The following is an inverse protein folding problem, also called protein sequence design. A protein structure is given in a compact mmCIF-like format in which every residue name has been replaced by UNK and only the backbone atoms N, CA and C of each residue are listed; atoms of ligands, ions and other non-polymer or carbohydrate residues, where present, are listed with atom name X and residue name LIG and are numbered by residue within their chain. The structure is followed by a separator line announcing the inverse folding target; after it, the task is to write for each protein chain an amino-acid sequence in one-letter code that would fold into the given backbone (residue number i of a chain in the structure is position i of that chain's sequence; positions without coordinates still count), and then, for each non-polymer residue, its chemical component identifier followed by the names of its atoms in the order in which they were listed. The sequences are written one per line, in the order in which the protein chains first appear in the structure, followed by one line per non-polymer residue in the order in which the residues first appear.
data_IF_844841627493
#
_entry.id   IF_844841627493
#
_cell.length_a   1.000
_cell.length_b   1.000
_cell.length_c   1.000
_cell.angle_alpha   90.00
_cell.angle_beta   90.00
_cell.angle_gamma   90.00
#
_symmetry.space_group_name_H-M   'P 1'
#
loop_
_entity.id
_entity.type
_entity.pdbx_description
1 polymer ?
#
# COMPACT_ATOMS: atom_id res chain seq x y z
N UNK A 1 11.70 14.94 -23.09
CA UNK A 1 10.39 15.49 -21.63
C UNK A 1 9.64 14.41 -21.53
N UNK A 2 9.49 13.73 -20.05
CA UNK A 2 8.63 12.81 -20.14
C UNK A 2 7.19 12.88 -20.02
N UNK A 3 6.78 11.98 -20.87
CA UNK A 3 5.42 12.19 -20.94
C UNK A 3 4.36 12.15 -19.65
N UNK A 4 4.96 12.12 -18.58
CA UNK A 4 3.83 11.55 -17.30
C UNK A 4 5.44 11.73 -15.73
N UNK A 5 4.71 12.62 -14.91
CA UNK A 5 4.99 13.15 -13.97
C UNK A 5 5.15 12.21 -12.68
N UNK A 6 4.20 11.60 -12.23
CA UNK A 6 4.35 10.33 -11.87
C UNK A 6 5.21 9.61 -11.18
N UNK A 7 5.18 9.61 -9.72
CA UNK A 7 6.32 9.06 -9.66
C UNK A 7 5.97 6.99 -9.03
N UNK A 8 4.66 6.84 -9.43
CA UNK A 8 4.44 5.29 -9.53
C UNK A 8 3.58 5.28 -10.66
N UNK A 9 3.25 4.16 -10.85
CA UNK A 9 2.56 3.69 -11.49
C UNK A 9 0.68 3.85 -11.60
N UNK A 10 0.01 3.10 -11.96
CA UNK A 10 -1.48 3.57 -11.95
C UNK A 10 -2.07 4.36 -11.75
N UNK A 11 -1.75 5.84 -12.35
CA UNK A 11 -1.96 7.04 -12.84
C UNK A 11 -2.73 7.25 -13.83
N UNK A 12 -4.27 5.97 -14.00
CA UNK A 12 -5.07 6.35 -15.32
C UNK A 12 -5.08 7.43 -15.37
N UNK A 13 -5.78 8.56 -14.77
CA UNK A 13 -6.19 9.82 -14.49
C UNK A 13 -5.20 10.96 -15.32
N UNK A 14 -3.73 10.98 -14.86
CA UNK A 14 -2.94 11.70 -15.37
C UNK A 14 -2.72 11.09 -16.75
N UNK A 15 -2.88 9.74 -17.29
CA UNK A 15 -2.54 8.93 -18.61
C UNK A 15 -3.90 9.43 -19.32
N UNK A 16 -5.00 9.60 -19.27
CA UNK A 16 -6.43 9.78 -20.09
C UNK A 16 -6.45 11.57 -20.05
N UNK A 17 -5.86 12.22 -18.76
CA UNK A 17 -6.02 13.51 -19.68
C UNK A 17 -4.91 14.02 -20.68
N UNK A 18 -3.49 13.12 -20.94
CA UNK A 18 -3.07 13.56 -21.87
C UNK A 18 -3.63 12.86 -23.30
N UNK A 19 -4.40 12.18 -23.24
CA UNK A 19 -5.22 11.65 -24.49
C UNK A 19 -6.24 12.38 -24.50
N UNK A 20 -7.04 13.21 -23.25
CA UNK A 20 -8.62 13.54 -23.90
C UNK A 20 -9.25 12.73 -23.85
N UNK A 21 -9.53 11.38 -22.85
CA UNK A 21 -10.38 10.89 -23.18
C UNK A 21 -10.78 10.55 -21.07
N UNK A 22 -11.70 9.71 -21.37
CA UNK A 22 -12.09 9.05 -20.30
C UNK A 22 -10.93 7.95 -19.18
N UNK A 23 -11.10 8.05 -18.04
CA UNK A 23 -9.95 6.74 -17.31
C UNK A 23 -9.96 5.70 -17.44
N UNK A 24 -11.18 5.02 -17.62
CA UNK A 24 -12.15 4.05 -17.63
C UNK A 24 -11.70 3.63 -19.33
N UNK A 25 -11.36 4.03 -20.17
CA UNK A 25 -10.87 3.25 -21.35
C UNK A 25 -9.27 3.44 -21.75
N UNK A 26 -9.07 3.06 -20.01
CA UNK A 26 -7.76 2.46 -20.26
C UNK A 26 -7.47 1.46 -19.88
N UNK A 27 -7.01 0.46 -20.07
CA UNK A 27 -6.48 -1.12 -20.42
C UNK A 27 -5.03 -0.60 -19.27
N UNK A 28 -4.70 -0.88 -18.07
CA UNK A 28 -3.80 -0.16 -17.23
C UNK A 28 -2.77 -1.17 -17.42
N UNK A 29 -1.55 -1.78 -17.39
CA UNK A 29 -0.43 -2.28 -17.26
C UNK A 29 0.47 -1.51 -16.39
N UNK A 30 0.46 -0.54 -15.80
CA UNK A 30 1.15 0.42 -15.55
C UNK A 30 1.22 0.03 -13.29
N UNK A 31 0.12 -0.86 -13.07
CA UNK A 31 -0.13 -1.63 -11.61
C UNK A 31 -0.54 -2.64 -11.70
N UNK A 32 0.13 -3.25 -10.58
CA UNK A 32 0.34 -4.82 -10.32
C UNK A 32 -0.58 -5.30 -9.38
N UNK A 33 -1.75 -5.35 -10.39
CA UNK A 33 -2.66 -5.60 -9.47
C UNK A 33 -3.20 -6.45 -10.43
N UNK A 34 -4.26 -7.73 -8.92
CA UNK A 34 -4.67 -9.36 -9.71
C UNK A 34 -5.89 -8.87 -10.28
N UNK A 35 -5.60 -9.22 -11.73
CA UNK A 35 -6.66 -9.39 -12.45
C UNK A 35 -8.46 -9.76 -12.27
N UNK A 36 -7.83 -10.76 -11.06
CA UNK A 36 -9.81 -11.74 -11.07
C UNK A 36 -10.27 -10.88 -10.61
N UNK A 37 -10.05 -9.72 -9.98
CA UNK A 37 -10.78 -8.69 -9.12
C UNK A 37 -11.14 -8.97 -7.16
N UNK A 38 -12.11 -8.59 -6.54
CA UNK A 38 -12.27 -8.24 -5.39
C UNK A 38 -12.91 -10.04 -5.23
N UNK A 39 -11.38 -10.69 -4.15
CA UNK A 39 -12.46 -11.86 -3.21
C UNK A 39 -13.88 -11.89 -3.25
N UNK A 40 -14.86 -12.50 -3.17
CA UNK A 40 -16.26 -12.67 -3.13
C UNK A 40 -16.32 -12.93 -1.53
N UNK A 41 -15.52 -13.33 -0.58
CA UNK A 41 -15.27 -13.00 0.55
C UNK A 41 -15.15 -11.73 1.64
N UNK A 42 -14.68 -11.03 0.60
CA UNK A 42 -13.96 -9.52 1.26
C UNK A 42 -14.97 -8.80 1.04
N UNK A 43 -16.32 -8.52 -0.48
CA UNK A 43 -16.89 -8.37 -1.00
C UNK A 43 -18.58 -8.06 0.20
N UNK A 44 -18.85 -9.50 0.05
CA UNK A 44 -19.74 -9.83 1.15
C UNK A 44 -19.58 -9.23 2.80
N UNK A 45 -17.91 -9.26 3.34
CA UNK A 45 -17.84 -8.66 4.94
C UNK A 45 -17.87 -7.32 4.69
N UNK A 46 -17.74 -6.86 3.44
CA UNK A 46 -17.53 -4.96 3.85
C UNK A 46 -19.21 -4.76 3.67
N UNK A 47 -19.84 -5.39 2.77
CA UNK A 47 -21.30 -5.31 2.49
C UNK A 47 -22.04 -5.47 3.60
N UNK A 48 -21.96 -6.40 4.71
CA UNK A 48 -22.94 -6.81 5.49
C UNK A 48 -22.39 -6.23 6.73
N UNK A 49 -21.08 -5.43 6.95
CA UNK A 49 -20.63 -4.64 8.22
C UNK A 49 -20.54 -3.34 8.09
N UNK A 50 -20.98 -2.57 6.64
CA UNK A 50 -20.80 -1.51 6.36
C UNK A 50 -20.61 -0.18 7.45
N UNK A 51 -21.71 -0.35 8.58
CA UNK A 51 -21.75 0.40 9.35
C UNK A 51 -20.99 0.12 10.86
N UNK A 52 -19.64 -0.65 10.73
CA UNK A 52 -18.61 -0.85 11.18
C UNK A 52 -17.97 0.93 11.62
N UNK A 53 -18.10 1.37 10.03
CA UNK A 53 -17.31 3.08 10.20
C UNK A 53 -17.57 4.40 10.93
N UNK A 54 -19.30 3.75 11.60
CA UNK A 54 -19.24 4.47 12.61
C UNK A 54 -18.98 5.12 13.37
N UNK A 55 -18.09 4.27 13.76
CA UNK A 55 -16.89 4.00 15.12
C UNK A 55 -15.49 3.89 14.54
N UNK A 56 -14.50 4.27 15.58
CA UNK A 56 -13.19 4.32 15.43
C UNK A 56 -12.75 3.08 15.27
N UNK A 57 -11.41 1.92 14.70
CA UNK A 57 -11.15 1.16 14.81
C UNK A 57 -10.89 0.57 16.16
N UNK A 58 -10.79 -0.29 16.45
CA UNK A 58 -9.72 -1.25 17.60
C UNK A 58 -8.43 -0.33 17.54
N UNK A 59 -7.77 0.41 18.32
CA UNK A 59 -6.61 0.97 18.27
C UNK A 59 -5.63 0.03 17.91
N UNK A 60 -6.02 -1.54 18.99
CA UNK A 60 -4.68 -2.30 18.85
C UNK A 60 -4.68 -2.96 18.11
N UNK A 61 -5.66 -3.44 17.21
CA UNK A 61 -6.47 -4.13 15.79
C UNK A 61 -5.98 -5.81 16.21
N UNK A 62 -6.79 -5.62 17.50
CA UNK A 62 -6.46 -7.08 17.96
C UNK A 62 -6.67 -8.26 16.86
N UNK A 63 -8.06 -8.22 16.74
CA UNK A 63 -8.49 -8.71 15.76
C UNK A 63 -7.81 -9.37 14.19
N UNK A 64 -7.26 -7.98 13.51
CA UNK A 64 -6.26 -8.19 12.47
C UNK A 64 -5.12 -8.62 12.49
N UNK A 65 -4.56 -8.66 13.95
CA UNK A 65 -3.34 -8.89 14.15
C UNK A 65 -3.01 -10.23 14.80
N UNK A 66 -4.11 -10.86 15.44
CA UNK A 66 -4.68 -12.53 15.53
C UNK A 66 -5.05 -13.39 14.12
N UNK A 67 -5.56 -12.49 13.14
CA UNK A 67 -6.12 -13.16 11.58
C UNK A 67 -4.59 -12.95 11.10
N UNK A 68 -3.39 -12.24 11.16
CA UNK A 68 -2.27 -12.35 10.18
C UNK A 68 -1.25 -13.39 11.26
N UNK A 69 -1.16 -13.28 12.35
CA UNK A 69 -0.56 -14.19 12.97
C UNK A 69 -0.95 -15.94 12.91
N UNK A 70 -1.96 -16.33 13.04
CA UNK A 70 -2.76 -17.49 12.54
C UNK A 70 -2.52 -17.98 11.52
N UNK A 71 -2.14 -16.70 10.07
CA UNK A 71 -2.51 -17.17 8.53
C UNK A 71 -0.63 -17.75 8.93
N UNK A 72 0.77 -16.49 9.25
CA UNK A 72 1.88 -16.91 9.52
C UNK A 72 2.33 -17.74 10.21
N UNK A 73 1.59 -18.89 11.10
CA UNK A 73 1.78 -18.97 12.90
C UNK A 73 2.78 -18.43 13.75
N UNK A 74 2.71 -17.47 13.91
CA UNK A 74 3.48 -16.84 14.68
C UNK A 74 3.36 -16.03 15.77
N UNK A 75 3.49 -15.78 16.92
CA UNK A 75 3.33 -14.71 18.10
C UNK A 75 2.64 -13.24 17.05
N UNK A 76 1.47 -13.14 18.03
CA UNK A 76 0.80 -11.86 17.45
C UNK A 76 1.70 -10.82 17.58
N UNK A 77 2.51 -10.31 19.05
CA UNK A 77 3.38 -9.57 19.19
C UNK A 77 4.41 -9.36 17.90
N UNK A 78 4.59 -10.26 16.96
CA UNK A 78 5.37 -9.38 16.16
C UNK A 78 5.03 -9.14 14.66
N UNK A 79 3.42 -8.76 14.60
CA UNK A 79 3.40 -8.41 13.77
C UNK A 79 2.46 -6.65 14.36
N UNK A 80 2.50 -5.81 13.44
CA UNK A 80 2.10 -4.48 13.35
C UNK A 80 1.80 -4.19 11.80
N UNK A 81 0.28 -4.08 11.92
CA UNK A 81 -0.73 -3.92 10.58
C UNK A 81 -0.11 -2.27 10.53
N UNK A 82 -0.37 -1.93 8.78
CA UNK A 82 0.13 -0.45 8.50
C UNK A 82 -0.99 -0.15 7.94
N UNK A 83 -1.35 1.02 7.20
CA UNK A 83 -2.36 1.67 6.14
C UNK A 83 -1.60 1.50 4.80
N UNK A 84 -1.13 0.63 4.31
CA UNK A 84 -0.93 -0.24 3.15
C UNK A 84 0.63 -0.13 3.62
N UNK A 85 1.54 -1.24 2.61
CA UNK A 85 2.85 -1.99 2.92
C UNK A 85 4.03 -0.76 3.02
N UNK A 86 3.53 0.69 2.31
CA UNK A 86 4.34 1.68 2.31
C UNK A 86 4.46 2.50 3.33
N UNK A 87 3.45 2.73 4.50
CA UNK A 87 3.83 2.91 6.34
C UNK A 87 4.27 2.10 6.51
N UNK A 88 4.28 0.87 6.27
CA UNK A 88 5.27 -0.49 7.68
C UNK A 88 6.79 0.10 6.81
N UNK A 89 7.02 0.71 5.49
CA UNK A 89 8.44 1.08 4.99
C UNK A 89 8.86 1.92 6.37
N UNK A 90 7.84 2.90 6.25
CA UNK A 90 8.64 4.15 6.97
C UNK A 90 8.41 4.25 8.69
N UNK A 91 7.48 3.04 8.95
CA UNK A 91 7.63 3.02 10.34
C UNK A 91 8.81 2.24 10.79
N UNK A 92 9.17 1.33 10.15
CA UNK A 92 10.59 0.58 10.12
C UNK A 92 11.45 1.40 10.73
N UNK A 93 11.95 2.43 9.17
CA UNK A 93 12.62 3.42 9.08
C UNK A 93 13.25 3.86 10.46
N UNK A 94 12.17 5.11 10.75
CA UNK A 94 11.79 5.91 11.86
C UNK A 94 11.37 5.24 12.94
N UNK A 95 11.21 3.60 13.35
CA UNK A 95 11.53 3.23 14.44
C UNK A 95 13.12 2.95 14.32
N UNK A 96 13.49 2.31 13.53
CA UNK A 96 15.41 1.68 13.81
C UNK A 96 16.08 3.14 13.52
N UNK A 97 15.83 4.19 13.12
CA UNK A 97 16.35 5.31 13.44
C UNK A 97 18.14 5.49 12.73
N UNK A 98 18.25 4.32 11.50
CA UNK A 98 19.39 3.97 11.27
C UNK A 98 20.92 5.63 10.68
N UNK A 99 21.71 5.42 11.48
CA UNK A 99 22.60 6.25 10.94
C UNK A 99 23.25 6.24 9.80
N UNK A 100 23.55 5.29 9.41
CA UNK A 100 23.43 4.56 7.89
C UNK A 100 22.73 3.31 7.42
N UNK A 101 22.34 3.42 6.18
CA UNK A 101 21.31 2.58 5.48
C UNK A 101 22.13 2.43 4.19
N UNK A 102 21.71 1.11 3.66
CA UNK A 102 22.23 0.49 2.06
C UNK A 102 20.91 0.05 1.83
N UNK A 103 20.56 0.50 0.11
CA UNK A 103 19.29 0.40 -0.57
C UNK A 103 20.20 -0.30 -1.61
N UNK A 104 19.31 -1.42 -2.56
CA UNK A 104 20.07 -2.22 -3.58
C UNK A 104 18.88 -1.38 -4.68
N UNK A 105 20.21 -0.87 -5.78
CA UNK A 105 18.74 -0.52 -6.70
C UNK A 105 19.10 -0.97 -8.58
N UNK A 106 18.46 -1.48 -9.28
CA UNK A 106 16.66 -0.38 -8.83
C UNK A 106 15.43 -1.49 -8.10
N UNK A 107 15.01 -0.35 -7.47
CA UNK A 107 14.09 -0.44 -6.52
C UNK A 107 13.06 0.27 -6.21
N UNK A 108 12.59 -0.09 -5.25
CA UNK A 108 10.92 0.75 -5.13
C UNK A 108 11.64 1.89 -4.22
N UNK A 109 11.36 3.11 -4.88
CA UNK A 109 11.65 4.74 -4.18
C UNK A 109 11.01 5.17 -2.96
N UNK A 110 10.05 4.09 -2.34
CA UNK A 110 9.85 4.41 -0.60
C UNK A 110 11.20 4.04 0.28
N UNK A 111 12.22 3.01 -0.12
CA UNK A 111 13.20 2.88 0.84
C UNK A 111 14.14 4.27 0.78
N UNK A 112 13.98 4.79 -0.62
CA UNK A 112 15.09 5.89 -0.10
C UNK A 112 14.27 7.02 0.47
N UNK A 113 13.10 7.54 0.22
CA UNK A 113 12.67 8.61 1.05
C UNK A 113 12.26 8.07 2.27
N UNK A 114 12.12 7.01 2.90
CA UNK A 114 11.73 6.73 4.05
C UNK A 114 13.44 6.59 4.75
N UNK A 115 14.31 6.05 3.84
CA UNK A 115 15.90 6.12 4.86
C UNK A 115 16.08 7.64 5.00
N UNK A 116 15.58 8.66 4.78
CA UNK A 116 15.49 10.34 3.99
C UNK A 116 16.23 10.37 3.43
N UNK A 117 16.89 9.51 2.63
CA UNK A 117 17.63 10.17 1.38
C UNK A 117 16.47 10.82 0.34
N UNK A 118 16.88 12.28 -0.40
CA UNK A 118 16.49 12.82 -1.14
C UNK A 118 16.91 12.62 -2.19
N UNK A 119 16.29 11.82 -2.95
CA UNK A 119 16.56 11.40 -4.46
C UNK A 119 16.05 11.62 -5.48
N UNK A 120 15.41 13.41 -5.42
CA UNK A 120 14.44 14.28 -6.19
C UNK A 120 15.58 15.36 -6.97
#
# INVERSE_FOLDING_TARGET
MALFNSAHGGNIREAATVLGISPDQLLDFSANINPLGMPVSVKRALIDNLDCIERYPDVDYFHLHQALARHHQVPASWILAGNGETESIFTVASGLKPRHAMIVTPGFAEYGRGAGANWL
#
